data_IF_359163690629
#
_entry.id   IF_359163690629
#
_cell.length_a   1.000
_cell.length_b   1.000
_cell.length_c   1.000
_cell.angle_alpha   90.00
_cell.angle_beta   90.00
_cell.angle_gamma   90.00
#
_symmetry.space_group_name_H-M   'P 1'
#
loop_
_entity.id
_entity.type
_entity.pdbx_description
1 polymer ?
#
# COMPACT_ATOMS: atom_id res chain seq x y z
N UNK A 1 -62.08 5.92 -39.97
CA UNK A 1 -61.20 5.85 -39.17
C UNK A 1 -59.65 5.04 -39.91
N UNK A 2 -58.84 5.47 -40.30
CA UNK A 2 -58.23 4.46 -41.12
C UNK A 2 -57.02 3.62 -39.90
N UNK A 3 -57.03 2.85 -39.97
CA UNK A 3 -55.90 1.93 -38.70
C UNK A 3 -54.75 1.67 -39.54
N UNK A 4 -54.23 2.48 -39.23
CA UNK A 4 -52.51 2.78 -39.23
C UNK A 4 -51.88 1.37 -38.85
N UNK A 5 -51.64 0.20 -39.68
CA UNK A 5 -50.78 -0.81 -39.38
C UNK A 5 -49.08 -0.53 -38.71
N UNK A 6 -48.65 -0.30 -37.31
CA UNK A 6 -47.45 0.07 -36.82
C UNK A 6 -47.09 -1.68 -37.37
N UNK A 7 -45.89 -1.27 -38.02
CA UNK A 7 -45.67 -2.48 -38.28
C UNK A 7 -43.98 -2.49 -37.15
N UNK A 8 -44.41 -3.84 -36.43
CA UNK A 8 -43.43 -3.33 -35.39
C UNK A 8 -41.65 -4.21 -35.99
N UNK A 9 -40.53 -3.76 -36.70
CA UNK A 9 -39.88 -4.07 -37.25
C UNK A 9 -39.32 -5.08 -36.07
N UNK A 10 -39.04 -6.62 -36.02
CA UNK A 10 -38.63 -7.47 -35.38
C UNK A 10 -36.82 -7.53 -36.31
N UNK A 11 -36.44 -6.48 -35.99
CA UNK A 11 -35.17 -6.76 -36.55
C UNK A 11 -34.15 -7.28 -34.78
N UNK A 12 -34.57 -7.94 -33.27
CA UNK A 12 -34.45 -7.92 -32.74
C UNK A 12 -33.49 -9.41 -32.81
N UNK A 13 -32.07 -9.24 -33.44
CA UNK A 13 -31.28 -10.60 -33.19
C UNK A 13 -30.53 -10.86 -32.19
N UNK A 14 -31.12 -11.68 -31.45
CA UNK A 14 -30.51 -11.74 -29.79
C UNK A 14 -29.44 -12.82 -30.50
N UNK A 15 -28.96 -12.58 -29.06
CA UNK A 15 -27.27 -13.48 -29.02
C UNK A 15 -27.52 -14.38 -29.11
N UNK A 16 -26.59 -15.26 -29.91
CA UNK A 16 -26.90 -16.92 -30.03
C UNK A 16 -25.46 -17.22 -28.59
N UNK A 17 -25.96 -18.28 -28.41
CA UNK A 17 -25.93 -19.08 -27.12
C UNK A 17 -24.44 -19.61 -27.86
N UNK A 18 -24.21 -19.67 -28.65
CA UNK A 18 -22.37 -19.70 -29.26
C UNK A 18 -21.50 -18.63 -29.07
N UNK A 19 -21.95 -17.62 -29.76
CA UNK A 19 -21.26 -16.60 -29.41
C UNK A 19 -20.99 -16.18 -27.87
N UNK A 20 -21.99 -16.43 -26.89
CA UNK A 20 -21.66 -16.14 -25.45
C UNK A 20 -20.82 -17.55 -25.17
N UNK A 21 -20.31 -18.56 -25.50
CA UNK A 21 -20.20 -19.60 -25.19
C UNK A 21 -18.36 -18.96 -25.53
N UNK A 22 -18.30 -18.90 -26.83
CA UNK A 22 -16.83 -18.17 -27.57
C UNK A 22 -16.47 -17.36 -26.74
N UNK A 23 -17.48 -16.48 -25.80
CA UNK A 23 -16.61 -15.37 -25.23
C UNK A 23 -16.34 -15.52 -23.89
N UNK A 24 -16.92 -16.72 -22.97
CA UNK A 24 -16.37 -16.96 -21.39
C UNK A 24 -15.27 -17.74 -21.78
N UNK A 25 -14.92 -18.67 -22.79
CA UNK A 25 -14.16 -19.75 -23.14
C UNK A 25 -12.69 -18.86 -23.23
N UNK A 26 -12.89 -17.34 -24.31
CA UNK A 26 -12.11 -16.23 -24.73
C UNK A 26 -11.81 -15.54 -22.92
N UNK A 27 -12.52 -14.88 -22.08
CA UNK A 27 -12.36 -14.76 -20.65
C UNK A 27 -11.80 -15.59 -19.99
N UNK A 28 -12.04 -16.84 -19.86
CA UNK A 28 -11.25 -18.12 -19.02
C UNK A 28 -9.74 -18.13 -19.49
N UNK A 29 -9.40 -18.28 -20.20
CA UNK A 29 -8.31 -18.14 -21.12
C UNK A 29 -7.47 -17.00 -20.58
N UNK A 30 -8.15 -15.90 -20.52
CA UNK A 30 -7.39 -14.33 -20.17
C UNK A 30 -7.17 -14.31 -18.60
N UNK A 31 -7.85 -14.75 -17.73
CA UNK A 31 -8.50 -14.88 -16.43
C UNK A 31 -7.36 -15.75 -15.67
N UNK A 32 -7.12 -17.20 -16.48
CA UNK A 32 -6.07 -18.14 -16.01
C UNK A 32 -4.71 -17.56 -15.81
N UNK A 33 -3.80 -15.83 -16.93
CA UNK A 33 -2.88 -15.31 -17.09
C UNK A 33 -3.44 -14.30 -16.11
N UNK A 34 -4.10 -13.66 -16.19
CA UNK A 34 -3.89 -12.08 -15.38
C UNK A 34 -4.24 -12.33 -14.24
N UNK A 35 -5.55 -13.41 -13.57
CA UNK A 35 -5.05 -13.07 -12.00
C UNK A 35 -3.92 -13.33 -10.95
N UNK A 36 -3.24 -14.72 -11.43
CA UNK A 36 -2.01 -15.22 -10.36
C UNK A 36 -0.80 -13.34 -10.76
N UNK A 37 -0.95 -13.04 -11.40
CA UNK A 37 0.22 -11.46 -11.80
C UNK A 37 -0.62 -10.62 -11.28
N UNK A 38 -1.95 -10.80 -11.31
CA UNK A 38 -2.38 -9.14 -10.49
C UNK A 38 -2.35 -9.60 -8.86
N UNK A 39 -2.41 -10.56 -8.30
CA UNK A 39 -1.82 -11.00 -7.01
C UNK A 39 -0.82 -10.36 -6.51
N UNK A 40 0.25 -10.74 -7.05
CA UNK A 40 1.93 -10.21 -6.80
C UNK A 40 1.85 -9.26 -7.06
N UNK A 41 1.07 -8.05 -8.38
CA UNK A 41 1.40 -7.00 -8.50
C UNK A 41 0.66 -5.89 -6.63
N UNK A 42 -0.64 -6.47 -6.60
CA UNK A 42 -1.36 -6.24 -5.58
C UNK A 42 -0.41 -6.03 -4.30
N UNK A 43 0.23 -7.20 -4.32
CA UNK A 43 1.31 -7.91 -3.27
C UNK A 43 2.63 -6.92 -2.74
N UNK A 44 3.19 -6.93 -3.97
CA UNK A 44 4.45 -5.99 -4.23
C UNK A 44 3.46 -4.19 -3.72
N UNK A 45 2.45 -3.49 -4.36
CA UNK A 45 2.17 -2.72 -3.60
C UNK A 45 2.22 -2.51 -2.43
N UNK A 46 1.73 -3.24 -1.71
CA UNK A 46 1.75 -3.11 -0.20
C UNK A 46 2.94 -3.07 0.32
N UNK A 47 4.29 -3.76 -0.10
CA UNK A 47 5.20 -3.62 0.18
C UNK A 47 5.84 -2.24 -0.05
N UNK A 48 5.47 -1.57 -0.88
CA UNK A 48 5.90 -0.64 -1.67
C UNK A 48 5.41 0.89 -1.00
N UNK A 49 4.11 0.47 -0.23
CA UNK A 49 3.13 1.31 0.13
C UNK A 49 4.09 1.35 1.48
N UNK A 50 4.31 0.46 2.26
CA UNK A 50 5.13 0.63 3.70
C UNK A 50 6.82 1.17 3.28
N UNK A 51 7.10 1.07 2.85
CA UNK A 51 8.18 1.68 2.19
C UNK A 51 8.51 3.33 1.69
N UNK A 52 7.33 3.70 1.09
CA UNK A 52 6.87 4.82 1.12
C UNK A 52 6.38 5.59 2.70
N UNK A 53 5.89 4.63 3.02
CA UNK A 53 5.51 5.54 4.48
C UNK A 53 6.68 5.61 5.50
N UNK A 54 7.77 5.01 5.16
CA UNK A 54 8.87 5.24 6.03
C UNK A 54 9.59 5.92 5.54
N UNK A 55 9.52 6.24 4.66
CA UNK A 55 10.08 7.77 3.91
C UNK A 55 9.63 8.95 4.24
N UNK A 56 8.13 9.20 4.22
CA UNK A 56 7.72 9.72 4.58
C UNK A 56 7.85 10.22 5.91
N UNK A 57 8.04 9.08 6.81
CA UNK A 57 8.39 9.59 8.07
C UNK A 57 9.51 9.57 8.46
N UNK A 58 10.24 9.58 7.49
CA UNK A 58 11.90 9.91 7.54
C UNK A 58 11.94 11.39 7.61
N UNK A 59 11.25 11.79 6.10
CA UNK A 59 11.31 13.08 5.24
C UNK A 59 10.87 14.19 7.02
N UNK A 60 9.45 13.47 7.43
CA UNK A 60 9.11 14.66 8.52
C UNK A 60 10.20 14.54 9.64
N UNK A 61 10.59 13.63 9.58
CA UNK A 61 11.69 13.74 10.95
C UNK A 61 12.94 15.12 10.42
N UNK A 62 13.37 14.74 9.17
CA UNK A 62 14.61 15.48 8.84
C UNK A 62 13.81 16.79 8.50
N UNK A 63 12.85 17.69 8.40
CA UNK A 63 12.49 18.77 8.72
C UNK A 63 12.06 18.80 9.74
N UNK A 64 11.76 18.35 10.83
CA UNK A 64 11.41 18.55 12.48
C UNK A 64 12.73 19.36 13.07
N UNK A 65 14.34 18.43 12.73
CA UNK A 65 15.56 18.66 13.03
C UNK A 65 16.39 19.75 12.18
N UNK A 66 15.79 20.21 11.08
CA UNK A 66 16.21 21.32 10.36
C UNK A 66 15.80 22.62 11.28
N UNK A 67 14.47 22.77 11.94
CA UNK A 67 14.47 24.17 12.20
C UNK A 67 15.76 24.21 14.03
N UNK A 68 16.04 25.29 13.93
CA UNK A 68 17.06 25.94 15.10
C UNK A 68 15.89 25.97 16.23
N UNK A 69 16.76 25.36 17.08
CA UNK A 69 15.79 25.37 18.94
C UNK A 69 15.37 23.55 19.08
N UNK A 70 15.11 23.02 17.90
CA UNK A 70 14.62 21.67 18.02
C UNK A 70 15.31 20.71 18.34
N UNK A 71 15.32 19.96 19.66
CA UNK A 71 16.04 18.83 19.97
C UNK A 71 15.29 18.01 20.83
N UNK A 72 14.35 18.03 21.13
CA UNK A 72 13.61 17.09 21.88
C UNK A 72 13.32 15.81 20.88
N UNK A 73 14.17 14.60 21.35
CA UNK A 73 13.86 13.54 20.78
C UNK A 73 12.91 12.60 21.43
N UNK A 74 12.16 11.50 21.10
CA UNK A 74 11.18 11.42 21.66
C UNK A 74 10.80 9.70 20.98
N UNK A 75 10.18 8.95 21.82
CA UNK A 75 10.08 7.30 21.22
C UNK A 75 8.30 7.81 20.96
N UNK A 76 8.54 7.19 19.37
CA UNK A 76 6.79 7.06 19.28
C UNK A 76 6.53 5.72 18.78
N UNK A 77 5.53 5.10 20.02
CA UNK A 77 4.75 3.87 19.45
C UNK A 77 3.48 3.58 19.47
N UNK A 78 3.24 3.17 18.21
CA UNK A 78 2.02 3.05 17.48
C UNK A 78 0.51 3.95 17.18
N UNK A 79 0.28 4.77 16.19
CA UNK A 79 -1.09 5.07 15.90
C UNK A 79 -1.30 6.01 14.58
N UNK A 80 -2.11 6.50 14.27
CA UNK A 80 -2.11 7.32 13.35
C UNK A 80 -1.44 8.45 13.80
N UNK A 81 -0.31 8.90 12.93
CA UNK A 81 0.84 9.79 13.39
C UNK A 81 0.57 11.22 13.53
N UNK A 82 0.14 11.52 15.30
CA UNK A 82 0.35 12.94 15.91
C UNK A 82 1.67 12.79 15.95
N UNK A 83 2.49 13.10 15.25
CA UNK A 83 4.13 13.16 15.20
C UNK A 83 4.38 14.20 16.26
N UNK A 84 4.81 14.25 17.28
CA UNK A 84 5.18 15.08 18.56
C UNK A 84 6.01 15.90 18.42
N UNK A 85 5.76 16.60 17.19
CA UNK A 85 6.58 17.54 16.02
C UNK A 85 5.65 18.85 16.41
N UNK A 86 5.57 19.90 16.87
CA UNK A 86 4.92 21.31 16.60
C UNK A 86 4.90 21.35 15.23
N UNK A 87 3.57 21.49 14.91
CA UNK A 87 3.01 21.84 13.40
C UNK A 87 2.92 20.81 12.16
N UNK A 88 3.60 19.26 12.95
CA UNK A 88 3.18 18.28 12.41
C UNK A 88 1.84 18.02 11.67
N UNK A 89 1.34 18.20 10.67
CA UNK A 89 0.14 17.03 9.90
C UNK A 89 0.41 15.79 10.19
N UNK A 90 -0.60 15.06 10.47
CA UNK A 90 -0.54 13.60 11.15
C UNK A 90 -0.09 12.79 9.81
N UNK A 91 1.02 12.03 9.93
CA UNK A 91 1.28 11.32 8.95
C UNK A 91 0.37 10.28 8.85
N UNK A 92 -0.70 10.14 7.60
CA UNK A 92 -1.53 8.90 7.28
C UNK A 92 -1.00 7.70 6.52
N UNK A 93 -0.73 6.70 7.44
CA UNK A 93 -0.30 5.70 7.22
C UNK A 93 -0.90 4.95 6.50
N UNK A 94 -0.24 4.33 4.99
CA UNK A 94 -1.35 3.54 4.03
C UNK A 94 -2.21 2.23 4.79
N UNK A 95 -3.29 2.44 4.44
CA UNK A 95 -4.18 1.33 4.71
C UNK A 95 -3.75 0.83 6.16
N UNK A 96 -3.47 -0.69 6.73
CA UNK A 96 -3.62 -0.87 8.11
C UNK A 96 -1.62 -1.17 8.68
N UNK A 97 -0.86 -0.30 7.92
CA UNK A 97 0.13 0.08 8.47
C UNK A 97 0.75 0.61 9.47
N UNK A 98 1.67 0.32 10.52
CA UNK A 98 1.41 1.23 11.92
C UNK A 98 3.44 1.19 11.77
N UNK A 99 3.41 2.52 12.65
CA UNK A 99 4.76 2.74 12.71
C UNK A 99 5.04 2.85 14.03
N UNK A 100 6.55 2.81 14.31
CA UNK A 100 7.31 3.07 15.76
C UNK A 100 8.43 4.44 15.02
N UNK A 101 8.82 5.04 15.67
CA UNK A 101 10.29 5.72 15.48
C UNK A 101 10.70 5.77 17.07
N UNK A 102 11.73 5.22 17.09
CA UNK A 102 12.59 5.09 18.57
C UNK A 102 14.08 5.63 18.29
N UNK A 103 14.71 6.90 19.22
CA UNK A 103 15.94 7.67 19.05
C UNK A 103 16.50 6.49 19.64
N UNK A 104 17.71 6.49 19.38
CA UNK A 104 18.67 6.20 19.79
C UNK A 104 19.09 5.95 21.03
N UNK A 105 19.68 5.29 21.85
CA UNK A 105 19.69 4.64 23.12
C UNK A 105 21.34 4.68 23.40
N UNK A 106 21.93 5.54 24.72
CA UNK A 106 23.58 5.27 24.94
C UNK A 106 24.35 6.33 24.18
N UNK A 107 25.10 5.77 23.39
CA UNK A 107 26.35 6.76 22.72
C UNK A 107 25.66 7.37 21.47
N UNK A 108 24.40 6.55 20.88
CA UNK A 108 23.99 7.08 19.44
C UNK A 108 22.64 7.83 19.88
N UNK A 109 22.70 8.86 20.79
CA UNK A 109 21.75 9.80 20.51
C UNK A 109 20.74 10.54 20.19
N UNK A 110 21.80 10.72 18.25
CA UNK A 110 21.28 11.36 17.18
C UNK A 110 20.93 10.38 15.95
N UNK A 111 20.72 9.17 16.30
CA UNK A 111 20.39 8.13 15.47
C UNK A 111 18.84 7.54 15.81
N UNK A 112 18.07 7.57 14.42
CA UNK A 112 16.51 7.16 15.00
C UNK A 112 16.67 6.27 14.07
N UNK A 113 15.78 5.29 14.35
CA UNK A 113 14.92 3.89 13.85
C UNK A 113 13.73 4.09 13.72
N UNK A 114 12.95 3.87 12.07
CA UNK A 114 12.13 4.13 11.61
C UNK A 114 11.59 2.59 11.48
N UNK A 115 10.49 1.59 11.95
CA UNK A 115 10.12 0.72 12.04
C UNK A 115 8.35 1.04 10.74
N UNK A 116 8.82 0.80 10.11
CA UNK A 116 7.10 0.75 9.62
C UNK A 116 6.77 -1.07 9.84
N UNK A 117 5.34 -1.25 10.12
CA UNK A 117 4.97 -2.93 10.18
C UNK A 117 3.27 -2.78 9.90
N UNK A 118 3.30 -3.21 8.51
CA UNK A 118 2.35 -4.32 7.87
C UNK A 118 1.44 -5.01 8.70
N UNK A 119 0.23 -4.47 9.62
CA UNK A 119 -0.51 -5.17 10.37
C UNK A 119 -1.35 -6.15 9.76
N UNK A 120 -1.44 -5.77 8.30
CA UNK A 120 -2.43 -6.74 7.40
C UNK A 120 -1.50 -8.37 7.00
N UNK A 121 -0.51 -8.11 7.52
CA UNK A 121 0.29 -9.12 6.48
C UNK A 121 0.08 -9.20 5.12
N UNK A 122 0.07 -8.36 4.39
CA UNK A 122 -0.21 -8.32 2.59
C UNK A 122 0.95 -8.06 2.12
N UNK A 123 2.43 -7.91 2.74
CA UNK A 123 3.35 -7.56 1.54
C UNK A 123 4.32 -9.26 2.34
N UNK A 124 4.41 -10.15 1.14
CA UNK A 124 4.95 -11.15 0.92
C UNK A 124 6.39 -10.95 1.01
N UNK A 125 6.95 -12.91 1.94
CA UNK A 125 7.95 -12.60 2.77
C UNK A 125 8.87 -12.84 1.31
N UNK A 126 8.78 -13.06 0.40
CA UNK A 126 10.22 -13.62 -0.96
C UNK A 126 10.25 -11.77 -1.20
N UNK A 127 9.21 -11.08 -0.86
CA UNK A 127 9.73 -9.43 -1.29
C UNK A 127 10.26 -8.86 0.08
N UNK A 128 10.89 -9.40 1.02
CA UNK A 128 11.17 -8.96 2.09
C UNK A 128 12.47 -9.31 1.92
N UNK A 129 12.77 -10.70 2.07
CA UNK A 129 13.86 -11.41 1.56
C UNK A 129 15.06 -10.21 0.70
N UNK A 130 14.41 -9.70 -0.58
CA UNK A 130 15.11 -9.28 -1.47
C UNK A 130 15.64 -7.65 -0.53
N UNK A 131 15.43 -7.06 0.00
CA UNK A 131 15.91 -6.26 0.25
C UNK A 131 16.64 -6.00 2.08
N UNK A 132 17.80 -5.92 2.26
CA UNK A 132 18.26 -5.63 3.60
C UNK A 132 17.43 -4.82 4.67
N UNK A 133 16.51 -3.69 4.09
CA UNK A 133 15.73 -2.96 5.00
C UNK A 133 14.64 -4.06 6.15
N UNK A 134 14.24 -4.59 4.78
CA UNK A 134 12.92 -5.32 5.76
C UNK A 134 13.68 -6.26 6.81
N UNK A 135 13.11 -6.74 8.01
CA UNK A 135 13.35 -7.28 8.86
C UNK A 135 13.27 -8.89 8.24
N UNK A 136 14.55 -9.57 9.08
CA UNK A 136 14.44 -11.19 8.26
C UNK A 136 13.77 -11.98 9.38
N UNK A 137 14.01 -11.60 10.78
CA UNK A 137 13.21 -12.38 11.80
C UNK A 137 11.87 -11.99 12.14
N UNK A 138 11.89 -10.49 11.84
CA UNK A 138 10.08 -10.55 11.52
C UNK A 138 9.46 -9.69 10.76
N UNK A 139 8.72 -10.89 9.57
CA UNK A 139 8.00 -10.39 8.92
C UNK A 139 7.18 -9.08 8.99
N UNK A 140 7.03 -8.82 7.82
CA UNK A 140 6.08 -7.46 7.86
C UNK A 140 6.48 -6.23 8.41
N UNK A 141 7.82 -6.24 8.86
CA UNK A 141 8.79 -4.98 9.66
C UNK A 141 9.48 -4.31 8.54
N UNK A 142 9.04 -2.98 7.54
CA UNK A 142 10.24 -2.14 7.18
C UNK A 142 11.16 -1.45 8.24
N UNK A 143 12.30 -1.45 8.03
CA UNK A 143 13.16 -0.38 9.11
C UNK A 143 14.41 0.39 8.36
N UNK A 144 14.37 1.76 8.32
CA UNK A 144 15.17 2.65 8.35
C UNK A 144 15.81 3.12 9.56
N UNK A 145 17.12 3.51 9.23
CA UNK A 145 18.03 4.22 10.22
C UNK A 145 18.22 5.43 9.65
N UNK A 146 18.24 6.87 10.38
CA UNK A 146 18.78 7.94 10.18
C UNK A 146 19.76 8.34 10.80
#
# INVERSE_FOLDING_TARGET
MTLKKLTLNRNQKGFTLIELMIVIAIIGILAAIAIPNYISYRDKSFCSAAESDAQAVASGLADYFAIPGNTTHSNVTAGAISVPFPGGQPINMSGKNTVEVTAGTGTNLNTYRIRVTDAGGRCPSTYQQGSAKWSKTNPGIYSITL
#
